data_IF_697748191747
#
_entry.id   IF_697748191747
#
_cell.length_a   1.000
_cell.length_b   1.000
_cell.length_c   1.000
_cell.angle_alpha   90.00
_cell.angle_beta   90.00
_cell.angle_gamma   90.00
#
_symmetry.space_group_name_H-M   'P 1'
#
loop_
_entity.id
_entity.type
_entity.pdbx_description
1 polymer ?
#
# COMPACT_ATOMS: atom_id res chain seq x y z
N UNK A 1 -35.61 -24.88 37.35
CA UNK A 1 -36.07 -24.06 36.36
C UNK A 1 -35.16 -24.10 35.00
N UNK A 2 -35.44 -24.98 33.94
CA UNK A 2 -34.57 -24.38 32.71
C UNK A 2 -34.68 -22.87 31.93
N UNK A 3 -33.84 -22.19 31.94
CA UNK A 3 -34.45 -21.41 30.58
C UNK A 3 -33.01 -21.93 30.32
N UNK A 4 -32.47 -22.36 28.97
CA UNK A 4 -31.97 -21.79 27.51
C UNK A 4 -31.14 -20.20 27.50
N UNK A 5 -29.50 -19.75 27.34
CA UNK A 5 -29.27 -19.15 26.48
C UNK A 5 -28.83 -19.48 25.37
N UNK A 6 -29.56 -19.24 24.35
CA UNK A 6 -29.55 -19.76 22.95
C UNK A 6 -28.20 -18.97 22.18
N UNK A 7 -27.89 -20.08 21.27
CA UNK A 7 -27.08 -19.12 20.10
C UNK A 7 -27.68 -17.84 19.69
N UNK A 8 -26.97 -16.71 19.17
CA UNK A 8 -26.91 -15.86 17.70
C UNK A 8 -26.11 -15.49 18.02
N UNK A 9 -25.16 -14.98 17.47
CA UNK A 9 -24.17 -13.84 18.03
C UNK A 9 -23.66 -13.35 16.78
N UNK A 10 -23.12 -14.17 15.14
CA UNK A 10 -22.77 -13.16 14.03
C UNK A 10 -23.05 -12.09 13.69
N UNK A 11 -24.50 -11.60 14.11
CA UNK A 11 -24.69 -9.81 13.71
C UNK A 11 -23.85 -8.98 14.56
N UNK A 12 -23.63 -9.21 15.66
CA UNK A 12 -23.25 -8.18 16.64
C UNK A 12 -21.85 -8.15 16.72
N UNK A 13 -20.71 -9.25 16.31
CA UNK A 13 -19.65 -9.24 15.81
C UNK A 13 -19.23 -8.46 14.61
N UNK A 14 -20.46 -8.90 13.46
CA UNK A 14 -20.12 -7.29 12.48
C UNK A 14 -20.49 -6.46 12.89
N UNK A 15 -21.64 -5.84 13.22
CA UNK A 15 -21.38 -4.53 13.63
C UNK A 15 -20.14 -3.70 14.23
N UNK A 16 -19.60 -4.62 14.99
CA UNK A 16 -18.62 -3.60 16.29
C UNK A 16 -17.14 -3.97 15.19
N UNK A 17 -17.15 -4.97 14.09
CA UNK A 17 -16.11 -4.62 13.23
C UNK A 17 -16.07 -3.60 12.41
N UNK A 18 -17.37 -3.22 11.62
CA UNK A 18 -17.31 -2.22 11.09
C UNK A 18 -17.91 -0.65 11.58
N UNK A 19 -17.78 -0.75 13.19
CA UNK A 19 -17.78 0.59 13.71
C UNK A 19 -15.86 0.69 14.11
N UNK A 20 -15.50 -0.55 14.40
CA UNK A 20 -14.03 0.08 14.43
C UNK A 20 -13.36 0.60 13.17
N UNK A 21 -13.56 -0.27 12.05
CA UNK A 21 -13.22 0.06 10.81
C UNK A 21 -13.24 1.94 10.47
N UNK A 22 -14.63 2.49 10.95
CA UNK A 22 -15.37 3.31 10.19
C UNK A 22 -14.22 4.63 11.30
N UNK A 23 -14.26 4.13 12.50
CA UNK A 23 -13.35 4.90 13.89
C UNK A 23 -12.11 4.79 13.50
N UNK A 24 -11.28 3.59 12.49
CA UNK A 24 -9.78 3.60 12.36
C UNK A 24 -9.73 4.57 10.78
N UNK A 25 -10.76 4.19 10.01
CA UNK A 25 -10.64 5.05 8.78
C UNK A 25 -10.90 6.86 8.86
N UNK A 26 -11.88 7.38 10.08
CA UNK A 26 -11.86 8.28 10.38
C UNK A 26 -10.50 8.64 10.97
N UNK A 27 -9.70 8.27 11.78
CA UNK A 27 -8.29 8.64 12.46
C UNK A 27 -7.88 9.16 11.28
N UNK A 28 -7.65 7.90 10.69
CA UNK A 28 -5.77 8.03 9.55
C UNK A 28 -6.50 9.64 8.98
N UNK A 29 -7.73 9.59 8.04
CA UNK A 29 -8.23 10.53 7.41
C UNK A 29 -7.77 12.19 8.07
N UNK A 30 -8.20 12.21 9.65
CA UNK A 30 -8.00 13.33 10.31
C UNK A 30 -6.40 13.66 10.13
N UNK A 31 -5.71 12.55 10.50
CA UNK A 31 -3.82 13.21 10.62
C UNK A 31 -3.50 13.14 9.03
N UNK A 32 -4.06 13.12 8.22
CA UNK A 32 -3.86 12.68 6.90
C UNK A 32 -2.42 11.92 6.35
N UNK A 33 -2.18 10.89 7.02
CA UNK A 33 -1.27 9.40 6.67
C UNK A 33 -2.34 8.59 6.39
N UNK A 34 -1.65 7.48 5.33
CA UNK A 34 -2.78 6.55 4.95
C UNK A 34 -2.25 5.37 5.07
N UNK A 35 -2.44 4.35 6.27
CA UNK A 35 -1.73 3.27 5.98
C UNK A 35 -2.16 2.52 4.34
N UNK A 36 -0.90 1.99 3.91
CA UNK A 36 -0.91 1.23 3.11
C UNK A 36 -0.71 -0.53 3.04
N UNK A 37 -1.02 -1.41 1.81
CA UNK A 37 -1.01 -3.05 2.15
C UNK A 37 -0.24 -2.71 0.86
N UNK A 38 1.01 -3.97 0.79
CA UNK A 38 1.18 -3.81 -0.53
C UNK A 38 1.58 -5.31 -0.54
N UNK A 39 0.86 -6.18 -1.42
CA UNK A 39 1.02 -7.86 -1.48
C UNK A 39 1.78 -8.37 -2.63
N UNK A 40 2.78 -8.72 -2.15
CA UNK A 40 4.13 -9.25 -3.29
C UNK A 40 4.01 -11.14 -3.00
N UNK A 41 4.67 -11.78 -4.37
CA UNK A 41 4.75 -12.95 -4.40
C UNK A 41 5.39 -13.32 -2.97
N UNK A 42 5.92 -12.60 -1.96
CA UNK A 42 7.26 -12.83 -0.39
C UNK A 42 5.53 -12.68 0.55
N UNK A 43 4.81 -12.19 0.15
CA UNK A 43 3.68 -11.91 1.23
C UNK A 43 3.02 -10.52 1.23
N UNK A 44 2.09 -10.46 1.61
CA UNK A 44 1.89 -8.84 2.37
C UNK A 44 2.55 -8.25 3.17
N UNK A 45 2.84 -7.07 3.14
CA UNK A 45 3.83 -5.99 3.89
C UNK A 45 2.85 -4.69 4.24
N UNK A 46 2.80 -3.74 5.61
CA UNK A 46 1.79 -2.59 5.68
C UNK A 46 2.93 -1.15 5.66
N UNK A 47 2.74 -0.49 5.63
CA UNK A 47 3.59 0.56 6.10
C UNK A 47 2.31 2.12 5.86
N UNK A 48 3.09 2.97 6.02
CA UNK A 48 2.68 4.10 5.82
C UNK A 48 3.21 5.45 4.92
N UNK A 49 2.05 5.89 3.89
CA UNK A 49 2.23 7.21 3.54
C UNK A 49 1.49 7.89 3.60
N UNK A 50 1.96 9.38 3.14
CA UNK A 50 1.25 10.59 2.90
C UNK A 50 1.68 11.27 2.01
N UNK A 51 0.70 12.53 1.42
CA UNK A 51 1.50 13.63 0.11
C UNK A 51 1.82 14.84 1.25
N UNK A 52 2.81 15.19 1.40
CA UNK A 52 3.30 16.82 1.11
C UNK A 52 3.71 17.47 0.28
N UNK A 53 2.43 18.46 0.20
CA UNK A 53 2.26 19.64 -1.27
C UNK A 53 2.50 18.99 -2.39
N UNK A 54 1.61 17.74 -2.76
CA UNK A 54 1.84 16.51 -3.63
C UNK A 54 2.90 15.62 -3.91
N UNK A 55 3.89 15.89 -3.14
CA UNK A 55 4.66 14.51 -2.61
C UNK A 55 4.69 13.30 -2.17
N UNK A 56 4.50 12.59 -2.83
CA UNK A 56 4.77 11.32 -1.41
C UNK A 56 5.63 11.28 -0.53
N UNK A 57 5.17 10.99 0.84
CA UNK A 57 6.59 10.66 1.36
C UNK A 57 5.80 8.79 2.67
N UNK A 58 6.85 8.15 2.27
CA UNK A 58 7.14 7.27 3.08
C UNK A 58 7.52 7.23 4.63
N UNK A 59 6.74 6.24 5.11
CA UNK A 59 7.18 5.88 6.84
C UNK A 59 8.77 5.01 6.21
N UNK A 60 9.77 6.13 6.01
CA UNK A 60 11.18 4.99 5.68
C UNK A 60 11.90 6.50 5.78
N UNK A 61 13.53 6.70 5.06
CA UNK A 61 14.14 7.43 4.79
C UNK A 61 15.26 7.12 3.96
N UNK A 62 15.77 8.14 3.55
CA UNK A 62 16.86 7.59 2.44
C UNK A 62 16.50 6.79 1.24
N UNK A 63 15.23 7.23 0.74
CA UNK A 63 14.70 5.79 -0.21
C UNK A 63 14.28 4.21 0.04
N UNK A 64 14.23 3.86 1.32
CA UNK A 64 14.03 2.87 1.81
C UNK A 64 13.00 2.98 2.90
N UNK A 65 11.83 1.99 2.66
CA UNK A 65 10.64 1.90 3.03
C UNK A 65 10.61 0.96 4.39
N UNK A 66 10.14 1.25 5.73
CA UNK A 66 9.71 0.51 6.50
C UNK A 66 8.71 -0.16 6.18
N UNK A 67 8.83 -1.59 6.12
CA UNK A 67 7.66 -2.43 6.09
C UNK A 67 7.39 -3.56 6.68
N UNK A 68 6.25 -4.01 7.48
CA UNK A 68 5.76 -4.78 8.50
C UNK A 68 5.16 -6.13 8.03
N UNK A 69 5.30 -7.31 8.40
CA UNK A 69 4.18 -8.43 7.82
C UNK A 69 2.63 -8.32 8.57
N UNK A 70 2.72 -7.69 9.24
CA UNK A 70 1.65 -7.22 10.38
C UNK A 70 1.18 -5.83 10.63
N UNK A 71 0.13 -5.31 10.38
CA UNK A 71 -0.66 -4.47 11.11
C UNK A 71 -0.01 -4.08 12.97
N UNK A 72 -0.28 -5.27 13.17
CA UNK A 72 0.26 -4.88 15.18
C UNK A 72 1.87 -5.18 14.81
N UNK A 73 2.80 -5.66 14.10
CA UNK A 73 4.01 -5.35 14.11
C UNK A 73 4.45 -3.33 13.35
N UNK A 74 3.54 -3.27 12.83
CA UNK A 74 3.95 -1.65 12.16
C UNK A 74 3.25 -1.09 13.70
N UNK A 75 2.23 -1.46 14.10
CA UNK A 75 2.03 -0.36 15.67
C UNK A 75 3.20 -0.50 16.63
N UNK A 76 3.88 -1.91 16.91
CA UNK A 76 4.58 -2.13 17.76
C UNK A 76 6.25 -1.58 17.37
N UNK A 77 6.34 -1.21 16.18
CA UNK A 77 7.49 -0.24 15.68
C UNK A 77 7.24 1.31 16.25
N UNK A 78 5.99 1.67 15.70
CA UNK A 78 5.40 3.18 15.70
C UNK A 78 5.96 3.09 17.11
N UNK A 79 5.75 2.34 18.61
CA UNK A 79 5.77 2.57 20.07
C UNK A 79 7.34 2.65 19.92
N UNK A 80 8.03 1.91 19.60
CA UNK A 80 9.23 1.55 19.90
C UNK A 80 10.41 2.48 19.37
N UNK A 81 10.20 3.11 17.76
CA UNK A 81 11.20 3.65 16.99
C UNK A 81 10.88 4.95 16.14
N UNK A 82 8.96 4.65 16.42
CA UNK A 82 8.57 5.85 15.73
C UNK A 82 8.72 7.48 15.98
N UNK A 83 9.28 7.70 17.22
CA UNK A 83 10.01 9.24 17.19
C UNK A 83 10.67 10.20 16.00
N UNK A 84 11.84 9.18 15.71
CA UNK A 84 12.61 9.99 14.62
C UNK A 84 13.58 8.58 13.50
N UNK A 85 14.15 9.17 12.80
CA UNK A 85 14.99 8.57 11.44
C UNK A 85 13.82 8.32 10.51
N UNK A 86 12.87 8.64 9.69
CA UNK A 86 11.99 8.48 8.77
C UNK A 86 11.43 10.15 8.50
N UNK A 87 11.08 10.37 7.41
CA UNK A 87 10.66 11.42 6.85
C UNK A 87 9.37 11.54 7.19
N UNK A 88 8.34 10.59 7.43
CA UNK A 88 7.20 11.03 8.13
C UNK A 88 7.00 11.79 9.83
N UNK A 89 8.78 12.15 10.60
CA UNK A 89 8.38 12.30 11.63
C UNK A 89 8.40 14.27 11.38
N UNK A 90 8.27 14.60 9.84
CA UNK A 90 8.38 15.63 9.67
C UNK A 90 6.85 16.45 9.76
N UNK A 91 5.95 15.79 9.63
CA UNK A 91 4.56 15.76 10.23
C UNK A 91 4.42 16.26 11.19
N UNK A 92 3.06 17.43 11.17
CA UNK A 92 2.37 18.28 12.42
C UNK A 92 1.76 17.10 13.01
N UNK A 93 0.72 16.01 12.45
CA UNK A 93 0.27 15.24 12.61
C UNK A 93 0.75 14.00 13.35
N UNK A 94 1.99 13.59 12.71
CA UNK A 94 2.65 12.65 13.72
C UNK A 94 2.54 12.18 14.88
N UNK A 95 2.77 13.73 15.38
CA UNK A 95 2.78 13.08 17.67
C UNK A 95 1.57 12.30 17.83
N UNK A 96 0.60 12.87 17.25
CA UNK A 96 -0.89 12.57 17.42
C UNK A 96 -0.90 10.94 16.73
N UNK A 97 -0.10 10.21 15.79
CA UNK A 97 -0.22 9.31 15.74
C UNK A 97 0.39 7.91 16.68
N UNK A 98 1.91 8.73 17.09
CA UNK A 98 2.81 8.17 18.34
C UNK A 98 1.72 8.34 19.46
N UNK A 99 1.55 9.03 19.88
CA UNK A 99 0.60 9.25 21.08
C UNK A 99 -0.54 8.30 20.99
N UNK A 100 -1.72 7.98 20.05
CA UNK A 100 -2.58 7.12 19.37
C UNK A 100 -1.98 5.62 19.81
N UNK A 101 -0.53 5.11 19.26
CA UNK A 101 0.07 4.32 18.90
C UNK A 101 0.40 3.75 20.73
N UNK A 102 0.97 4.74 21.45
CA UNK A 102 1.37 4.51 22.79
C UNK A 102 0.26 3.94 23.89
N UNK A 103 -0.57 4.86 23.76
CA UNK A 103 -1.79 4.38 24.54
C UNK A 103 -2.86 3.26 24.13
N UNK A 104 -2.26 2.42 22.95
CA UNK A 104 -3.30 1.05 22.59
C UNK A 104 -4.08 1.61 21.99
N UNK A 105 -4.27 2.96 21.59
CA UNK A 105 -5.83 3.15 20.84
C UNK A 105 -5.70 3.43 19.31
N UNK A 106 -4.33 3.19 18.93
CA UNK A 106 -4.24 3.20 17.07
C UNK A 106 -4.85 1.82 16.86
N UNK A 107 -5.27 1.58 15.82
CA UNK A 107 -6.01 0.62 14.85
C UNK A 107 -5.54 0.87 13.64
N UNK A 108 -5.51 -0.04 12.62
CA UNK A 108 -4.86 -0.14 11.51
C UNK A 108 -6.01 -0.46 10.79
N UNK A 109 -6.74 0.43 10.18
CA UNK A 109 -7.65 -0.46 9.14
C UNK A 109 -7.15 0.15 7.68
N UNK A 110 -6.38 -0.94 6.41
CA UNK A 110 -6.23 -0.37 5.33
C UNK A 110 -7.51 -0.07 4.26
N UNK A 111 -7.50 0.90 4.04
CA UNK A 111 -8.85 1.31 3.33
C UNK A 111 -8.54 0.57 2.02
N UNK A 112 -9.29 0.39 1.15
CA UNK A 112 -9.42 -0.81 0.23
C UNK A 112 -8.64 0.20 -1.12
N UNK A 113 -8.97 1.27 -1.49
CA UNK A 113 -8.12 2.45 -2.39
C UNK A 113 -6.64 2.21 -1.76
N UNK A 114 -6.13 1.65 -0.57
CA UNK A 114 -4.73 1.99 -0.07
C UNK A 114 -4.48 0.51 -0.27
N UNK A 115 -4.89 -0.61 -1.19
CA UNK A 115 -4.21 -2.06 -1.21
C UNK A 115 -3.51 -2.07 -2.23
N UNK A 116 -2.57 -2.53 -2.62
CA UNK A 116 -1.42 -2.76 -3.97
C UNK A 116 -1.32 -3.95 -4.04
N UNK A 117 -1.56 -4.41 -4.90
CA UNK A 117 -1.87 -6.27 -5.45
C UNK A 117 -0.86 -6.10 -6.76
N UNK A 118 0.82 -6.61 -6.20
CA UNK A 118 1.30 -6.71 -7.27
C UNK A 118 1.65 -7.89 -7.58
N UNK A 119 0.95 -9.04 -6.50
CA UNK A 119 1.97 -10.65 -6.81
C UNK A 119 1.23 -11.25 -7.85
N UNK A 120 1.70 -11.70 -8.54
CA UNK A 120 1.25 -12.73 -9.86
C UNK A 120 1.79 -12.03 -11.26
N UNK A 121 1.14 -10.42 -11.09
CA UNK A 121 1.31 -9.68 -12.22
C UNK A 121 1.98 -10.04 -13.02
N UNK A 122 3.38 -10.24 -12.92
CA UNK A 122 4.71 -10.56 -14.03
C UNK A 122 4.06 -11.81 -14.54
N UNK A 123 3.75 -12.79 -13.77
CA UNK A 123 3.63 -14.37 -14.48
C UNK A 123 2.43 -13.99 -15.29
N UNK A 124 1.50 -13.22 -14.97
CA UNK A 124 0.30 -12.89 -15.77
C UNK A 124 0.61 -12.14 -17.45
N UNK A 125 1.40 -11.50 -17.14
CA UNK A 125 2.39 -10.80 -18.48
C UNK A 125 2.64 -11.52 -19.00
N UNK A 126 3.97 -12.53 -18.39
CA UNK A 126 4.24 -13.64 -19.40
C UNK A 126 3.46 -14.76 -20.35
N UNK A 127 2.14 -15.12 -19.64
CA UNK A 127 1.66 -15.96 -19.82
C UNK A 127 0.45 -15.17 -21.09
N UNK A 128 0.74 -14.01 -21.70
CA UNK A 128 0.25 -13.03 -22.33
C UNK A 128 -1.48 -12.97 -21.63
N UNK A 129 -1.49 -13.58 -20.24
CA UNK A 129 -2.94 -13.09 -20.05
C UNK A 129 -3.01 -11.00 -19.16
N UNK A 130 -4.01 -10.92 -20.02
CA UNK A 130 -4.81 -9.28 -19.07
C UNK A 130 -4.56 -9.09 -17.57
N UNK A 131 -3.88 -8.58 -17.37
CA UNK A 131 -4.11 -8.37 -15.58
C UNK A 131 -5.12 -7.36 -15.59
N UNK A 132 -5.57 -7.50 -14.22
CA UNK A 132 -6.93 -6.49 -14.10
C UNK A 132 -6.31 -5.27 -13.67
N UNK A 133 -7.26 -4.20 -14.46
CA UNK A 133 -6.76 -3.04 -14.73
C UNK A 133 -6.36 -1.43 -13.82
N UNK A 134 -7.43 -1.92 -12.65
CA UNK A 134 -7.63 -1.01 -11.27
C UNK A 134 -6.25 -1.80 -10.70
N UNK A 135 -5.45 -2.85 -11.07
CA UNK A 135 -4.89 -3.45 -10.07
C UNK A 135 -3.60 -2.84 -11.45
N UNK A 136 -3.29 -2.34 -11.96
CA UNK A 136 -2.51 -2.07 -12.95
C UNK A 136 -2.46 -0.77 -12.31
N UNK A 137 -3.39 -0.14 -12.29
CA UNK A 137 -3.22 1.68 -11.95
C UNK A 137 -2.74 1.80 -10.95
N UNK A 138 -3.32 1.40 -9.93
CA UNK A 138 -2.80 0.95 -8.75
C UNK A 138 -1.37 0.71 -8.50
N UNK A 139 -0.66 -0.09 -8.79
CA UNK A 139 0.87 -0.59 -8.89
C UNK A 139 1.76 0.60 -9.31
N UNK A 140 0.56 0.98 -10.68
CA UNK A 140 1.92 2.33 -11.47
C UNK A 140 1.83 3.16 -10.43
N UNK A 141 0.40 3.37 -9.62
CA UNK A 141 0.69 4.93 -8.23
C UNK A 141 1.29 4.72 -7.86
N UNK A 142 1.70 3.50 -7.07
CA UNK A 142 2.95 2.94 -6.19
C UNK A 142 3.96 2.57 -6.29
N UNK A 143 4.24 2.81 -7.75
CA UNK A 143 6.23 2.33 -8.53
C UNK A 143 6.19 3.97 -8.30
N UNK A 144 5.55 4.87 -9.16
CA UNK A 144 5.72 6.62 -9.24
C UNK A 144 6.01 6.94 -7.53
N UNK A 145 5.09 6.54 -6.76
CA UNK A 145 5.09 7.35 -5.45
C UNK A 145 6.42 7.29 -4.75
N UNK A 146 6.72 5.61 -5.03
CA UNK A 146 8.01 4.95 -4.09
C UNK A 146 9.32 5.71 -5.18
N UNK A 147 9.01 5.80 -6.47
CA UNK A 147 10.21 6.47 -7.07
C UNK A 147 10.69 7.69 -6.87
N UNK A 148 9.37 8.60 -7.33
CA UNK A 148 9.35 10.18 -6.27
C UNK A 148 10.43 10.47 -5.13
N UNK A 149 9.65 9.67 -3.75
CA UNK A 149 9.81 9.70 -3.37
C UNK A 149 11.07 9.35 -2.43
N UNK A 150 11.79 8.62 -3.64
CA UNK A 150 13.60 7.90 -3.45
C UNK A 150 14.18 8.80 -4.37
N UNK A 151 13.64 9.64 -5.35
CA UNK A 151 14.38 10.49 -5.76
C UNK A 151 14.89 9.97 -6.89
N UNK A 152 14.17 8.86 -7.45
CA UNK A 152 14.66 7.54 -8.52
C UNK A 152 13.26 7.76 -9.94
N UNK A 153 13.27 7.82 -11.39
CA UNK A 153 12.74 8.06 -12.11
C UNK A 153 12.70 7.17 -13.24
N UNK A 154 13.16 5.77 -12.66
CA UNK A 154 13.12 4.42 -13.32
C UNK A 154 11.26 3.97 -13.35
N UNK A 155 10.31 4.56 -12.34
CA UNK A 155 8.80 4.31 -13.10
C UNK A 155 8.72 5.04 -13.90
N UNK A 156 8.67 6.50 -13.56
CA UNK A 156 7.91 7.36 -14.60
C UNK A 156 8.29 7.05 -16.12
N UNK A 157 9.43 6.98 -16.11
CA UNK A 157 10.02 6.43 -17.45
C UNK A 157 9.12 5.02 -18.10
N UNK A 158 9.06 4.23 -17.14
CA UNK A 158 8.72 2.43 -17.42
C UNK A 158 7.29 2.60 -18.18
N UNK A 159 6.36 4.05 -17.09
CA UNK A 159 5.11 3.93 -17.35
C UNK A 159 4.68 5.27 -18.38
N UNK A 160 5.73 6.08 -18.82
CA UNK A 160 5.39 7.12 -20.24
C UNK A 160 4.61 6.06 -20.88
N UNK A 161 3.44 7.03 -21.56
CA UNK A 161 2.84 6.45 -22.62
C UNK A 161 3.25 5.76 -23.79
N UNK A 162 4.77 6.35 -24.05
CA UNK A 162 5.49 6.01 -25.03
C UNK A 162 5.91 4.28 -25.26
N UNK A 163 6.40 4.25 -23.77
CA UNK A 163 6.95 2.79 -23.40
C UNK A 163 6.06 1.24 -23.50
N UNK A 164 6.70 0.53 -23.79
CA UNK A 164 5.58 -0.82 -23.78
C UNK A 164 4.72 -1.03 -22.35
N UNK A 165 5.24 -0.92 -21.18
CA UNK A 165 4.20 -0.87 -19.83
C UNK A 165 3.57 0.17 -20.04
N UNK A 166 3.75 1.57 -20.37
CA UNK A 166 2.97 2.38 -20.00
C UNK A 166 1.59 2.43 -21.38
N UNK A 167 2.09 1.66 -21.86
CA UNK A 167 0.74 1.54 -23.22
C UNK A 167 -0.07 0.75 -22.68
N UNK A 168 0.51 -0.48 -22.40
CA UNK A 168 -0.45 -1.32 -21.34
C UNK A 168 -1.22 -0.34 -20.53
N UNK A 169 -0.56 -0.30 -19.84
CA UNK A 169 -1.35 0.47 -18.48
C UNK A 169 -2.49 1.32 -18.88
N UNK A 170 -2.25 2.44 -19.61
CA UNK A 170 -3.22 3.39 -20.31
C UNK A 170 -4.28 2.82 -21.15
N UNK A 171 -3.49 1.58 -22.11
CA UNK A 171 -4.59 0.77 -22.55
C UNK A 171 -6.10 0.29 -21.66
N UNK A 172 -5.40 -0.48 -20.51
CA UNK A 172 -6.26 -0.76 -19.32
C UNK A 172 -7.20 -0.10 -18.60
N UNK A 173 -6.61 0.96 -18.15
CA UNK A 173 -7.39 1.84 -17.99
C UNK A 173 -8.33 3.01 -18.96
N UNK A 174 -8.17 3.12 -19.72
CA UNK A 174 -9.08 3.56 -20.87
C UNK A 174 -10.29 2.23 -21.42
N UNK A 175 -9.66 1.15 -21.18
CA UNK A 175 -10.84 0.18 -20.99
C UNK A 175 -10.84 -0.49 -22.88
N UNK A 176 -9.24 0.23 -23.69
CA UNK A 176 -8.98 -0.20 -24.72
C UNK A 176 -8.39 -1.59 -24.97
N UNK A 177 -8.04 -2.69 -26.06
CA UNK A 177 -8.05 -3.61 -26.15
C UNK A 177 -6.13 -3.26 -26.15
N UNK A 178 -5.41 -3.65 -25.46
CA UNK A 178 -3.92 -3.98 -25.45
C UNK A 178 -3.21 -4.54 -26.40
N UNK A 179 -2.29 -3.79 -27.16
CA UNK A 179 -1.53 -4.40 -28.21
C UNK A 179 -1.16 -5.91 -27.54
N UNK A 180 -0.85 -6.41 -28.29
CA UNK A 180 -0.16 -7.77 -28.25
C UNK A 180 0.92 -7.95 -27.62
N UNK A 181 1.03 -8.95 -26.43
CA UNK A 181 2.44 -8.53 -25.23
C UNK A 181 3.33 -9.59 -26.07
N UNK A 182 4.05 -8.81 -25.84
CA UNK A 182 5.62 -9.69 -26.55
C UNK A 182 6.81 -10.51 -25.44
N UNK A 183 6.37 -10.06 -24.21
CA UNK A 183 6.93 -10.17 -22.96
C UNK A 183 7.75 -8.93 -22.40
N UNK A 184 7.99 -7.78 -23.36
CA UNK A 184 8.81 -6.91 -22.69
C UNK A 184 8.19 -6.39 -21.68
N UNK A 185 6.59 -6.09 -21.78
CA UNK A 185 6.05 -5.43 -20.92
C UNK A 185 6.58 -6.47 -19.20
N UNK A 186 5.90 -7.44 -18.98
CA UNK A 186 6.86 -8.23 -18.10
C UNK A 186 8.01 -8.02 -17.82
N UNK A 187 9.00 -8.25 -18.72
CA UNK A 187 10.58 -7.39 -18.12
C UNK A 187 10.21 -6.48 -17.68
N UNK A 188 9.89 -5.32 -17.52
CA UNK A 188 10.00 -4.23 -17.49
C UNK A 188 9.27 -3.91 -15.91
N UNK A 189 7.82 -4.55 -15.87
CA UNK A 189 7.50 -4.70 -14.60
C UNK A 189 8.12 -5.55 -13.35
N UNK A 190 8.62 -6.65 -14.11
CA UNK A 190 9.77 -7.39 -13.03
C UNK A 190 11.10 -6.46 -12.25
N UNK A 191 11.57 -5.33 -12.97
CA UNK A 191 11.90 -4.56 -13.09
C UNK A 191 11.87 -3.51 -11.98
N UNK A 192 10.55 -3.23 -11.71
CA UNK A 192 10.06 -1.75 -11.37
C UNK A 192 8.93 -2.71 -9.73
N UNK A 193 8.94 -4.00 -9.61
CA UNK A 193 8.55 -4.68 -8.71
C UNK A 193 10.59 -5.27 -7.61
N UNK A 194 11.47 -5.46 -8.40
CA UNK A 194 12.73 -5.85 -8.15
C UNK A 194 12.93 -4.47 -7.22
N UNK A 195 12.60 -3.58 -8.39
CA UNK A 195 13.22 -1.56 -7.59
C UNK A 195 12.99 -1.27 -6.11
N UNK A 196 11.14 -1.47 -6.43
CA UNK A 196 10.68 -1.30 -5.36
C UNK A 196 10.95 -2.45 -4.19
N UNK A 197 11.12 -3.69 -3.95
CA UNK A 197 11.19 -4.78 -2.79
C UNK A 197 12.36 -4.64 -2.29
N UNK A 198 13.58 -3.83 -3.32
CA UNK A 198 14.44 -3.64 -2.95
C UNK A 198 14.94 -2.22 -2.24
N UNK A 199 13.82 -1.68 -2.06
CA UNK A 199 13.82 -0.46 -1.10
C UNK A 199 13.21 -0.87 0.03
N UNK A 200 12.50 -1.90 0.42
CA UNK A 200 12.33 -2.71 1.32
C UNK A 200 13.14 -2.86 2.77
N UNK A 201 12.63 -2.25 3.86
CA UNK A 201 13.64 -2.57 5.25
C UNK A 201 12.39 -3.17 6.03
N UNK A 202 12.35 -4.52 6.24
CA UNK A 202 11.87 -5.44 6.27
C UNK A 202 11.50 -5.86 8.44
N UNK A 203 10.82 -5.51 9.18
CA UNK A 203 10.90 -5.54 9.86
C UNK A 203 9.42 -6.78 10.70
#
# INVERSE_FOLDING_TARGET
MRHPVGRTGLGGDIGYLKDLERESLAFWESVGIDPIRITTDDGDFHTLRCYLRDEPVFLGSGGRIEVFRTERALVAWLVRHGERGHDLAAMSTWPIVLEAARNGELTVWVDTVNVYAIAGVHRDLLESERPDGHLLEQAGELFLDAGSWAGDDAAERALHRGEPLGRLVAAVTDRREPAVLDGTEAAVWKRLVDGLTARFRVH
#
